data_IF_299649011318
#
_entry.id   IF_299649011318
#
_cell.length_a   1.000
_cell.length_b   1.000
_cell.length_c   1.000
_cell.angle_alpha   90.00
_cell.angle_beta   90.00
_cell.angle_gamma   90.00
#
_symmetry.space_group_name_H-M   'P 1'
#
loop_
_entity.id
_entity.type
_entity.pdbx_description
1 polymer ?
#
# COMPACT_ATOMS: atom_id res chain seq x y z
N UNK A 1 34.04 8.87 -15.15
CA UNK A 1 33.98 8.72 -13.36
C UNK A 1 34.13 7.36 -12.48
N UNK A 2 35.15 6.86 -12.17
CA UNK A 2 35.45 5.48 -11.56
C UNK A 2 35.08 5.60 -10.05
N UNK A 3 33.57 4.89 -9.85
CA UNK A 3 33.62 4.75 -8.59
C UNK A 3 34.66 4.05 -7.48
N UNK A 4 35.18 4.56 -6.42
CA UNK A 4 35.84 3.32 -5.45
C UNK A 4 35.27 1.72 -4.75
N UNK A 5 35.81 0.80 -5.98
CA UNK A 5 35.71 -0.56 -5.92
C UNK A 5 36.05 -1.24 -4.42
N UNK A 6 36.77 -0.93 -4.00
CA UNK A 6 37.55 -1.02 -2.68
C UNK A 6 38.31 -0.08 -2.19
N UNK A 7 38.28 -0.25 -0.77
CA UNK A 7 38.38 1.03 0.24
C UNK A 7 39.50 -0.22 1.22
N UNK A 8 40.96 0.49 1.47
CA UNK A 8 42.12 -0.48 2.63
C UNK A 8 41.86 0.30 3.55
N UNK A 9 41.57 -0.93 4.49
CA UNK A 9 41.69 -0.73 6.28
C UNK A 9 42.81 -1.44 6.92
N UNK A 10 43.70 -1.05 7.56
CA UNK A 10 44.75 -2.21 8.14
C UNK A 10 45.43 -2.57 7.18
N UNK A 11 46.26 -2.44 5.86
CA UNK A 11 46.71 -3.14 4.88
C UNK A 11 45.96 -4.53 3.94
N UNK A 12 44.78 -4.39 4.54
CA UNK A 12 43.17 -5.77 3.75
C UNK A 12 42.21 -5.12 3.01
N UNK A 13 42.47 -5.11 1.39
CA UNK A 13 41.63 -4.44 0.78
C UNK A 13 40.29 -5.37 1.17
N UNK A 14 39.08 -4.34 1.27
CA UNK A 14 37.80 -4.52 1.35
C UNK A 14 37.03 -4.83 -0.09
N UNK A 15 36.46 -5.03 -0.65
CA UNK A 15 35.09 -5.41 -1.80
C UNK A 15 34.43 -4.82 -0.73
N UNK A 16 33.88 -3.58 -1.12
CA UNK A 16 32.78 -3.21 -0.53
C UNK A 16 31.80 -3.48 -1.14
N UNK A 17 31.10 -4.01 -1.94
CA UNK A 17 30.35 -4.91 -2.26
C UNK A 17 29.62 -6.83 -1.69
N UNK A 18 31.17 -6.97 -2.12
CA UNK A 18 31.21 -8.30 -1.37
C UNK A 18 30.52 -8.51 0.02
N UNK A 19 31.23 -7.52 0.75
CA UNK A 19 30.91 -7.02 2.39
C UNK A 19 30.19 -6.72 2.27
N UNK A 20 28.94 -5.87 1.70
CA UNK A 20 27.30 -5.31 1.78
C UNK A 20 26.51 -6.69 1.86
N UNK A 21 26.77 -7.17 1.04
CA UNK A 21 26.09 -8.96 0.22
C UNK A 21 26.13 -9.67 1.39
N UNK A 22 27.03 -9.74 2.05
CA UNK A 22 27.69 -10.90 3.36
C UNK A 22 27.10 -10.17 4.52
N UNK A 23 27.27 -8.95 5.02
CA UNK A 23 26.44 -8.38 5.88
C UNK A 23 24.64 -8.28 5.75
N UNK A 24 24.01 -8.26 4.41
CA UNK A 24 22.49 -8.13 4.29
C UNK A 24 22.67 -9.64 4.25
N UNK A 25 22.82 -10.59 4.53
CA UNK A 25 22.49 -11.78 4.16
C UNK A 25 21.72 -11.95 2.82
N UNK A 26 21.84 -13.85 2.32
CA UNK A 26 20.98 -14.09 1.26
C UNK A 26 19.85 -13.52 1.28
N UNK A 27 19.43 -12.89 0.41
CA UNK A 27 17.94 -12.27 0.46
C UNK A 27 17.02 -13.72 0.42
N UNK A 28 15.97 -13.75 1.21
CA UNK A 28 15.11 -14.96 1.08
C UNK A 28 14.37 -15.05 -0.09
N UNK A 29 14.25 -16.15 -0.97
CA UNK A 29 14.10 -16.47 -2.04
C UNK A 29 12.46 -16.01 -2.02
N UNK A 30 12.34 -15.16 -3.24
CA UNK A 30 10.89 -13.88 -3.51
C UNK A 30 9.38 -15.26 -3.58
N UNK A 31 9.10 -15.07 -2.66
CA UNK A 31 7.93 -15.73 -2.89
C UNK A 31 6.67 -15.33 -3.56
N UNK A 32 6.78 -15.43 -4.97
CA UNK A 32 5.27 -14.85 -5.94
C UNK A 32 4.20 -15.56 -5.75
N UNK A 33 4.13 -16.90 -5.02
CA UNK A 33 2.97 -16.99 -5.02
C UNK A 33 2.04 -16.37 -3.60
N UNK A 34 3.01 -16.39 -2.92
CA UNK A 34 1.89 -16.05 -1.37
C UNK A 34 1.86 -14.25 -1.72
N UNK A 35 2.57 -13.61 -2.51
CA UNK A 35 2.47 -12.28 -2.78
C UNK A 35 1.09 -12.14 -3.56
N UNK A 36 0.78 -13.37 -4.82
CA UNK A 36 -0.65 -13.40 -5.67
C UNK A 36 -1.56 -13.58 -4.62
N UNK A 37 -1.28 -14.14 -3.71
CA UNK A 37 -2.20 -14.82 -2.47
C UNK A 37 -3.01 -13.43 -1.80
N UNK A 38 -1.67 -12.94 -1.08
CA UNK A 38 -2.27 -11.57 0.02
C UNK A 38 -2.67 -10.82 -1.05
N UNK A 39 -2.59 -10.17 -2.44
CA UNK A 39 -3.11 -9.67 -3.15
C UNK A 39 -4.62 -9.85 -3.59
N UNK A 40 -5.21 -10.78 -3.98
CA UNK A 40 -6.03 -11.29 -4.38
C UNK A 40 -7.10 -10.92 -3.21
N UNK A 41 -7.12 -12.00 -2.01
CA UNK A 41 -7.53 -11.60 -0.41
C UNK A 41 -7.57 -9.85 -0.33
N UNK A 42 -6.55 -8.91 -0.42
CA UNK A 42 -6.49 -7.63 -0.06
C UNK A 42 -7.53 -7.41 -0.82
N UNK A 43 -7.89 -7.29 -2.47
CA UNK A 43 -8.57 -7.03 -3.32
C UNK A 43 -9.63 -7.10 -3.43
N UNK A 44 -9.79 -8.52 -3.40
CA UNK A 44 -11.28 -8.44 -2.43
C UNK A 44 -12.08 -7.69 -1.71
N UNK A 45 -11.55 -7.88 -1.01
CA UNK A 45 -12.11 -6.80 0.73
C UNK A 45 -11.95 -4.89 0.23
N UNK A 46 -10.73 -4.97 -0.38
CA UNK A 46 -10.85 -3.51 -1.32
C UNK A 46 -11.65 -3.14 -1.85
N UNK A 47 -12.39 -4.12 -2.65
CA UNK A 47 -13.55 -3.73 -3.68
C UNK A 47 -14.37 -3.52 -3.04
N UNK A 48 -14.99 -4.40 -2.25
CA UNK A 48 -16.19 -4.08 -0.88
C UNK A 48 -16.09 -2.49 -0.41
N UNK A 49 -15.14 -2.68 0.43
CA UNK A 49 -15.21 -0.99 0.77
C UNK A 49 -14.99 0.27 -0.25
N UNK A 50 -14.37 0.04 -1.81
CA UNK A 50 -14.74 0.79 -2.85
C UNK A 50 -15.95 0.88 -2.97
N UNK A 51 -17.10 0.10 -2.95
CA UNK A 51 -18.60 -0.35 -3.41
C UNK A 51 -19.15 0.57 -2.49
N UNK A 52 -18.92 -0.04 -1.22
CA UNK A 52 -19.77 0.85 0.05
C UNK A 52 -18.91 2.63 0.39
N UNK A 53 -17.91 3.36 0.38
CA UNK A 53 -17.58 4.26 -0.13
C UNK A 53 -18.64 5.28 -1.26
N UNK A 54 -18.70 4.59 -2.30
CA UNK A 54 -19.23 4.77 -3.47
C UNK A 54 -20.84 4.97 -3.20
N UNK A 55 -21.43 4.32 -2.61
CA UNK A 55 -22.55 3.97 -1.99
C UNK A 55 -23.16 5.07 -1.11
N UNK A 56 -22.53 5.39 0.01
CA UNK A 56 -22.38 6.66 0.82
C UNK A 56 -22.04 7.65 0.68
N UNK A 57 -21.27 8.27 -0.12
CA UNK A 57 -20.71 9.52 -1.01
C UNK A 57 -22.06 9.69 -2.28
N UNK A 58 -22.89 8.58 -2.62
CA UNK A 58 -23.93 9.39 -3.69
C UNK A 58 -25.24 9.21 -2.95
N UNK A 59 -25.50 8.79 -1.83
CA UNK A 59 -26.61 9.15 -0.48
C UNK A 59 -25.96 10.31 0.22
N UNK A 60 -24.79 10.79 0.26
CA UNK A 60 -24.22 11.83 0.99
C UNK A 60 -24.54 11.39 2.55
N UNK A 61 -24.66 10.16 2.57
CA UNK A 61 -24.59 10.12 4.36
C UNK A 61 -24.10 8.67 4.82
N UNK A 62 -22.87 8.29 5.35
CA UNK A 62 -22.48 7.25 5.42
C UNK A 62 -22.90 6.47 6.62
N UNK A 63 -23.99 6.75 7.35
CA UNK A 63 -24.79 5.86 8.62
C UNK A 63 -25.54 5.08 8.34
N UNK A 64 -26.27 4.71 7.05
CA UNK A 64 -26.75 3.36 6.52
C UNK A 64 -25.67 2.33 6.69
N UNK A 65 -24.50 2.38 6.01
CA UNK A 65 -23.00 1.78 5.53
C UNK A 65 -21.87 1.59 6.40
N UNK A 66 -22.13 2.33 7.95
CA UNK A 66 -21.46 2.27 8.58
C UNK A 66 -21.34 1.00 9.47
N UNK A 67 -22.31 -0.22 9.75
CA UNK A 67 -21.43 -1.20 10.08
C UNK A 67 -20.53 -2.42 9.39
N UNK A 68 -21.53 -1.97 7.54
CA UNK A 68 -20.34 -3.07 6.75
C UNK A 68 -19.18 -2.77 6.75
N UNK A 69 -18.78 -0.65 6.42
CA UNK A 69 -17.62 -0.43 7.04
C UNK A 69 -16.41 -0.52 7.81
N UNK A 70 -17.02 -0.93 8.77
CA UNK A 70 -16.67 -1.32 10.42
C UNK A 70 -15.42 -2.52 10.02
N UNK A 71 -16.63 -3.33 9.40
CA UNK A 71 -16.48 -5.11 8.96
C UNK A 71 -14.91 -4.73 8.28
N UNK A 72 -15.35 -4.55 7.05
CA UNK A 72 -14.27 -4.53 6.02
C UNK A 72 -13.25 -3.92 5.75
N UNK A 73 -13.48 -2.65 6.57
CA UNK A 73 -12.08 -1.69 7.60
C UNK A 73 -11.37 -2.52 8.45
N UNK A 74 -11.41 -3.10 9.13
CA UNK A 74 -11.36 -4.19 10.25
C UNK A 74 -10.34 -5.29 9.53
N UNK A 75 -10.76 -5.93 8.24
CA UNK A 75 -10.35 -7.18 7.65
C UNK A 75 -8.72 -6.58 7.19
N UNK A 76 -9.51 -5.27 6.40
CA UNK A 76 -8.03 -4.30 5.66
C UNK A 76 -6.92 -3.97 6.60
N UNK A 77 -7.10 -3.27 7.81
CA UNK A 77 -6.34 -3.08 8.29
C UNK A 77 -5.50 -4.41 8.91
N UNK A 78 -5.90 -5.28 9.10
CA UNK A 78 -5.55 -6.81 9.01
C UNK A 78 -4.71 -7.07 8.17
N UNK A 79 -5.10 -7.01 7.08
CA UNK A 79 -4.19 -6.92 5.88
C UNK A 79 -2.91 -6.57 5.30
N UNK A 80 -3.18 -5.44 5.57
CA UNK A 80 -2.65 -3.98 4.70
C UNK A 80 -1.28 -4.46 5.13
N UNK A 81 -0.77 -4.73 6.25
CA UNK A 81 0.31 -4.19 6.98
C UNK A 81 1.45 -5.59 6.00
N UNK A 82 0.81 -6.95 6.00
CA UNK A 82 1.58 -7.61 4.95
C UNK A 82 1.63 -7.59 3.00
N UNK A 83 0.58 -6.41 3.21
CA UNK A 83 1.05 -6.58 1.49
C UNK A 83 0.98 -5.35 1.04
N UNK A 84 1.03 -3.99 1.94
CA UNK A 84 1.69 -2.56 2.04
C UNK A 84 3.35 -2.80 1.53
N UNK A 85 4.41 -3.25 1.81
CA UNK A 85 5.51 -3.36 1.48
C UNK A 85 5.84 -3.90 -0.26
N UNK A 86 4.92 -4.26 -0.79
CA UNK A 86 5.17 -4.76 -1.96
C UNK A 86 4.15 -3.27 -3.01
N UNK A 87 2.96 -3.50 -2.08
CA UNK A 87 2.57 -2.07 -2.66
C UNK A 87 2.91 -0.54 -3.30
N UNK A 88 3.45 -0.27 -2.24
CA UNK A 88 3.84 0.66 -2.18
C UNK A 88 5.05 1.49 -3.44
N UNK A 89 5.44 0.55 -3.82
CA UNK A 89 6.06 0.93 -5.24
C UNK A 89 5.32 0.84 -6.26
N UNK A 90 3.78 0.96 -6.28
CA UNK A 90 2.98 1.02 -7.58
C UNK A 90 2.22 1.79 -7.03
N UNK A 91 1.74 2.07 -6.06
CA UNK A 91 0.86 3.26 -5.63
C UNK A 91 1.26 4.77 -5.87
N UNK A 92 0.31 5.42 -6.42
CA UNK A 92 0.80 7.35 -6.66
C UNK A 92 0.60 7.87 -5.42
N UNK A 93 1.71 8.22 -4.51
CA UNK A 93 1.34 9.24 -3.60
C UNK A 93 0.86 10.50 -3.86
N UNK A 94 -0.26 10.98 -2.91
CA UNK A 94 -0.65 12.72 -3.27
C UNK A 94 -0.22 13.37 -1.58
N UNK A 95 -0.56 14.51 -1.68
CA UNK A 95 -0.14 14.76 0.00
C UNK A 95 -1.28 14.53 0.69
N UNK A 96 -2.68 14.99 -0.38
CA UNK A 96 -3.93 14.81 0.29
C UNK A 96 -4.08 13.66 0.96
N UNK A 97 -3.66 12.37 0.65
CA UNK A 97 -3.46 10.98 1.62
C UNK A 97 -2.67 11.06 2.87
N UNK A 98 -1.39 11.99 3.00
CA UNK A 98 -0.37 12.16 3.74
C UNK A 98 -1.18 12.66 5.17
N UNK A 99 -1.57 14.02 4.73
CA UNK A 99 -2.90 14.99 5.47
C UNK A 99 -4.02 14.27 6.36
N UNK A 100 -4.80 13.35 5.85
CA UNK A 100 -5.61 12.34 5.98
C UNK A 100 -5.11 11.30 7.29
N UNK A 101 -3.58 10.42 6.69
CA UNK A 101 -3.16 10.03 7.70
C UNK A 101 -2.64 10.52 8.84
N UNK A 102 -2.30 12.04 9.02
CA UNK A 102 -1.92 12.56 10.36
C UNK A 102 -3.00 12.89 11.11
N UNK A 103 -4.02 13.02 10.00
CA UNK A 103 -5.52 13.48 10.96
C UNK A 103 -6.29 12.28 11.61
N UNK A 104 -5.95 11.20 11.09
CA UNK A 104 -6.86 10.38 11.21
C UNK A 104 -6.49 8.95 12.27
N UNK A 105 -4.92 8.70 11.43
CA UNK A 105 -3.66 7.52 12.00
C UNK A 105 -2.59 7.80 12.68
N UNK A 106 -2.67 9.44 13.07
CA UNK A 106 -1.31 9.66 13.54
C UNK A 106 -0.12 9.61 12.57
N UNK A 107 0.07 9.44 11.76
CA UNK A 107 1.03 9.07 10.77
C UNK A 107 0.91 8.95 9.19
N UNK A 108 1.87 9.32 8.12
CA UNK A 108 2.02 9.35 6.97
C UNK A 108 1.18 8.04 6.24
N UNK A 109 0.01 8.17 5.47
CA UNK A 109 -0.29 6.85 5.19
C UNK A 109 -0.29 7.70 3.14
N UNK A 110 -1.05 6.01 2.90
CA UNK A 110 -1.31 6.42 1.17
C UNK A 110 -2.63 6.44 0.88
N UNK A 111 -2.50 5.97 -0.83
CA UNK A 111 -3.98 6.52 -1.65
C UNK A 111 -4.88 5.10 -1.12
N UNK A 112 -4.17 3.82 -0.46
CA UNK A 112 -5.19 2.76 -0.31
C UNK A 112 -5.22 3.05 1.09
N UNK A 113 -4.31 2.84 2.30
CA UNK A 113 -4.77 3.18 3.69
C UNK A 113 -5.02 4.34 3.67
N UNK A 114 -5.77 5.61 3.58
CA UNK A 114 -6.16 6.83 3.69
C UNK A 114 -7.77 6.72 3.64
N UNK A 115 -8.17 5.30 2.96
CA UNK A 115 -9.50 5.20 2.52
C UNK A 115 -10.23 4.51 3.46
N UNK A 116 -9.56 3.89 4.61
CA UNK A 116 -9.69 2.89 5.65
C UNK A 116 -8.89 3.51 7.12
N UNK A 117 -8.37 4.70 6.87
CA UNK A 117 -7.93 5.25 7.95
C UNK A 117 -8.40 5.70 9.22
N UNK A 118 -9.77 6.40 8.47
CA UNK A 118 -10.75 7.00 9.58
C UNK A 118 -11.74 5.71 10.49
N UNK A 119 -11.99 5.95 11.03
CA UNK A 119 -13.22 4.90 11.87
C UNK A 119 -14.46 5.01 11.59
N UNK A 120 -15.08 6.54 11.09
CA UNK A 120 -16.23 6.58 10.42
C UNK A 120 -15.98 6.75 9.00
N UNK A 121 -17.47 6.24 8.38
CA UNK A 121 -17.78 5.77 6.79
C UNK A 121 -17.70 7.65 6.58
N UNK A 122 -18.25 8.61 7.39
CA UNK A 122 -18.55 10.07 7.44
C UNK A 122 -18.00 10.75 7.17
N UNK A 123 -16.57 10.32 7.69
CA UNK A 123 -15.45 11.23 7.87
C UNK A 123 -13.98 10.70 6.84
N UNK A 124 -14.47 9.68 6.07
CA UNK A 124 -14.33 9.70 4.96
C UNK A 124 -14.29 9.99 3.76
N UNK A 125 -15.95 10.41 3.85
CA UNK A 125 -16.71 11.08 2.61
C UNK A 125 -16.24 12.52 2.90
N UNK A 126 -16.44 13.16 3.54
CA UNK A 126 -16.34 14.63 4.43
C UNK A 126 -14.55 14.94 4.00
N UNK A 127 -13.82 14.72 4.14
CA UNK A 127 -11.80 14.81 4.84
C UNK A 127 -11.27 14.95 3.48
N UNK A 128 -11.88 14.54 2.46
CA UNK A 128 -11.11 14.69 1.02
C UNK A 128 -11.93 15.97 -0.04
N UNK A 129 -12.90 16.96 0.45
CA UNK A 129 -12.79 18.02 -0.20
C UNK A 129 -13.22 17.85 -1.65
N UNK A 130 -13.59 16.82 -1.93
CA UNK A 130 -14.01 16.30 -3.59
C UNK A 130 -12.78 15.26 -4.15
N UNK A 131 -11.60 15.11 -3.29
CA UNK A 131 -10.97 13.71 -4.12
C UNK A 131 -11.03 13.04 -4.29
N UNK A 132 -12.18 12.71 -3.44
CA UNK A 132 -12.61 10.91 -3.09
C UNK A 132 -12.60 9.99 -4.15
N UNK A 133 -13.12 10.37 -5.52
CA UNK A 133 -13.12 9.50 -6.77
C UNK A 133 -11.53 9.59 -7.10
N UNK A 134 -11.04 10.50 -6.65
CA UNK A 134 -9.30 10.10 -7.42
C UNK A 134 -8.41 9.38 -6.39
N UNK A 135 -8.73 9.23 -5.20
CA UNK A 135 -8.10 8.73 -4.22
C UNK A 135 -8.42 6.98 -4.46
N UNK A 136 -9.88 6.70 -4.80
CA UNK A 136 -10.02 5.44 -4.86
C UNK A 136 -9.10 5.08 -6.28
N UNK A 137 -9.88 5.79 -7.37
CA UNK A 137 -9.00 5.45 -8.35
C UNK A 137 -7.28 5.19 -8.11
N UNK A 138 -6.69 6.29 -7.90
CA UNK A 138 -5.25 6.20 -7.91
C UNK A 138 -4.83 4.78 -7.13
N UNK A 139 -6.05 4.58 -5.46
CA UNK A 139 -5.36 3.16 -4.80
C UNK A 139 -5.92 1.97 -5.69
N UNK A 140 -6.80 1.89 -6.87
CA UNK A 140 -6.90 1.01 -7.67
C UNK A 140 -6.23 0.72 -8.49
N UNK A 141 -5.86 1.64 -9.59
CA UNK A 141 -4.74 1.78 -10.56
C UNK A 141 -3.55 1.11 -9.66
N UNK A 142 -3.25 1.60 -8.58
CA UNK A 142 -2.01 1.16 -7.71
C UNK A 142 -1.94 -0.39 -7.54
N UNK A 143 -3.47 -1.14 -7.02
CA UNK A 143 -3.28 -2.70 -6.84
C UNK A 143 -3.31 -3.18 -8.51
N UNK A 144 -3.58 -2.74 -9.17
CA UNK A 144 -3.92 -3.36 -10.75
C UNK A 144 -2.67 -3.42 -11.34
N UNK A 145 -1.27 -2.05 -11.31
CA UNK A 145 -0.36 -2.47 -12.12
C UNK A 145 0.75 -3.29 -11.26
N UNK A 146 0.95 -3.69 -9.72
CA UNK A 146 0.91 -4.50 -9.11
C UNK A 146 0.54 -6.16 -9.15
N UNK A 147 -0.86 -6.41 -9.43
CA UNK A 147 -1.35 -7.49 -10.27
C UNK A 147 -0.89 -7.48 -11.45
N UNK A 148 -0.35 -6.61 -12.54
CA UNK A 148 0.05 -6.79 -13.91
C UNK A 148 1.79 -7.02 -13.78
N UNK A 149 2.52 -6.22 -12.25
CA UNK A 149 3.84 -6.75 -12.03
C UNK A 149 3.98 -8.42 -11.43
N UNK A 150 2.86 -8.71 -10.91
CA UNK A 150 3.32 -10.17 -10.35
C UNK A 150 2.80 -11.50 -11.68
N UNK A 151 2.00 -10.76 -12.89
CA UNK A 151 1.86 -11.91 -13.48
C UNK A 151 2.92 -11.76 -14.63
N UNK A 152 3.94 -10.65 -14.90
CA UNK A 152 4.78 -10.65 -16.01
C UNK A 152 5.96 -11.61 -15.25
N UNK A 153 5.72 -11.66 -13.51
CA UNK A 153 7.07 -12.45 -13.22
C UNK A 153 6.23 -13.77 -12.92
N UNK A 154 5.69 -14.65 -13.74
CA UNK A 154 5.06 -15.54 -13.81
C UNK A 154 4.65 -16.38 -14.57
N UNK A 155 4.98 -15.82 -15.82
CA UNK A 155 4.59 -16.14 -17.49
C UNK A 155 6.12 -16.55 -18.16
N UNK A 156 7.24 -16.97 -17.44
CA UNK A 156 7.99 -17.92 -17.62
C UNK A 156 8.32 -19.27 -17.32
#
# INVERSE_FOLDING_TARGET
>A
MSFVRSIRLGGREINLKETVLEALGKPAPVDWQLQRQLLAEFYQDFERLSDLICDAARCGNGEPFQAAYSEVRADLMHQFPAIQPYLIAHIDCDPTDVEIGMQFAGRPTDAVEALFAPENLQDVIDSDGGGLMNRLIRARSGLFRYGDHLRSLTDD
#
